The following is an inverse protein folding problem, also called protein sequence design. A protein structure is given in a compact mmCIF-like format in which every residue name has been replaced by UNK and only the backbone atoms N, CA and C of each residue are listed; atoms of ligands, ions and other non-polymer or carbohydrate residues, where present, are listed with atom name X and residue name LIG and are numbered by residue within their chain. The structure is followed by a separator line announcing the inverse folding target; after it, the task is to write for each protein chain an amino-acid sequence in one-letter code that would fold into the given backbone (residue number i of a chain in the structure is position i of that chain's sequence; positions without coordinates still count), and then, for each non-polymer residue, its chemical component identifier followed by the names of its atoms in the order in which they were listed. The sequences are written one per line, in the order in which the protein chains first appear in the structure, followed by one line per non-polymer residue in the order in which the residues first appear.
data_IF_097035524801
#
_entry.id   IF_097035524801
#
_cell.length_a   1.000
_cell.length_b   1.000
_cell.length_c   1.000
_cell.angle_alpha   90.00
_cell.angle_beta   90.00
_cell.angle_gamma   90.00
#
_symmetry.space_group_name_H-M   'P 1'
#
loop_
_entity.id
_entity.type
_entity.pdbx_description
1 polymer ?
#
# COMPACT_ATOMS: atom_id res chain seq x y z
N UNK A 1 76.40 -11.14 8.01
CA UNK A 1 75.85 -12.26 8.73
C UNK A 1 74.25 -11.56 8.71
N UNK A 2 73.83 -13.33 9.01
CA UNK A 2 72.57 -13.50 8.28
C UNK A 2 70.92 -12.89 8.80
N UNK A 3 70.60 -12.52 7.57
CA UNK A 3 68.88 -11.76 7.92
C UNK A 3 67.96 -13.06 8.37
N UNK A 4 67.46 -13.41 9.58
CA UNK A 4 66.05 -14.02 9.96
C UNK A 4 64.83 -13.42 8.96
N UNK A 5 64.41 -13.60 8.11
CA UNK A 5 62.73 -13.92 7.28
C UNK A 5 62.32 -14.30 8.50
N UNK A 6 61.44 -13.89 9.61
CA UNK A 6 60.20 -14.71 10.37
C UNK A 6 58.96 -14.87 9.80
N UNK A 7 58.91 -15.68 9.20
CA UNK A 7 57.41 -16.32 8.32
C UNK A 7 56.58 -16.29 9.51
N UNK A 8 55.64 -15.14 9.36
CA UNK A 8 54.30 -15.51 10.19
C UNK A 8 53.15 -16.16 10.16
N UNK A 9 53.25 -17.33 10.19
CA UNK A 9 51.94 -18.54 9.86
C UNK A 9 50.39 -17.45 10.36
N UNK A 10 49.82 -17.11 8.93
CA UNK A 10 48.55 -16.58 9.12
C UNK A 10 47.56 -18.13 9.43
N UNK A 11 47.11 -18.22 10.39
CA UNK A 11 46.08 -19.49 10.58
C UNK A 11 45.18 -18.68 10.32
N UNK A 12 43.90 -18.91 8.99
CA UNK A 12 43.21 -18.38 8.66
C UNK A 12 41.71 -19.26 8.69
N UNK A 13 41.18 -18.98 10.33
CA UNK A 13 40.20 -19.81 11.28
C UNK A 13 39.18 -19.10 10.33
N UNK A 14 38.40 -20.19 8.91
CA UNK A 14 37.10 -19.73 8.59
C UNK A 14 36.15 -20.27 9.60
N UNK A 15 35.68 -19.54 10.12
CA UNK A 15 34.64 -19.54 11.04
C UNK A 15 33.17 -19.72 9.88
N UNK A 16 32.75 -20.34 9.51
CA UNK A 16 31.65 -20.52 8.69
C UNK A 16 30.60 -19.64 9.42
N UNK A 17 29.67 -19.27 9.49
CA UNK A 17 28.17 -18.96 9.95
C UNK A 17 27.43 -19.92 9.86
N UNK A 18 27.07 -21.06 10.32
CA UNK A 18 25.60 -21.53 10.83
C UNK A 18 24.66 -20.83 10.66
N UNK A 19 23.84 -21.30 9.34
CA UNK A 19 22.37 -20.64 8.88
C UNK A 19 21.43 -20.84 10.39
N UNK A 20 21.63 -19.81 10.71
CA UNK A 20 20.11 -18.77 11.99
C UNK A 20 19.29 -17.86 10.42
N UNK A 21 18.68 -18.47 9.56
CA UNK A 21 17.70 -18.09 9.13
C UNK A 21 16.67 -18.80 9.10
N UNK A 22 15.88 -19.03 10.71
CA UNK A 22 14.74 -19.43 11.01
C UNK A 22 14.16 -17.92 11.50
N UNK A 23 13.06 -17.82 11.35
CA UNK A 23 11.71 -16.99 11.69
C UNK A 23 11.92 -15.17 11.01
N UNK A 24 11.54 -15.45 10.04
CA UNK A 24 10.89 -13.93 9.68
C UNK A 24 9.87 -14.73 8.44
N UNK A 25 8.57 -15.59 8.71
CA UNK A 25 7.57 -16.03 8.17
C UNK A 25 6.27 -15.40 8.81
N UNK A 26 5.57 -14.27 8.82
CA UNK A 26 4.22 -14.35 9.43
C UNK A 26 3.74 -13.35 9.96
N UNK A 27 4.29 -12.36 10.44
CA UNK A 27 3.93 -11.05 11.05
C UNK A 27 3.57 -10.26 9.81
N UNK A 28 2.62 -9.71 9.35
CA UNK A 28 2.16 -8.77 8.09
C UNK A 28 3.13 -7.53 8.50
N UNK A 29 3.74 -6.91 7.25
CA UNK A 29 5.29 -6.63 7.30
C UNK A 29 4.52 -4.86 8.15
N UNK A 30 4.98 -4.71 9.25
CA UNK A 30 4.33 -3.28 10.05
C UNK A 30 4.85 -2.09 8.67
N UNK A 31 5.99 -1.92 8.32
CA UNK A 31 6.65 -1.56 7.43
C UNK A 31 5.89 -0.63 6.14
N UNK A 32 4.62 -1.16 5.85
CA UNK A 32 3.35 -1.16 4.74
C UNK A 32 2.53 0.25 5.55
N UNK A 33 2.61 -0.48 6.69
CA UNK A 33 1.29 0.87 7.32
C UNK A 33 2.06 1.91 8.17
N UNK A 34 3.31 2.12 8.03
CA UNK A 34 3.45 3.28 8.90
C UNK A 34 4.25 4.35 7.52
N UNK A 35 4.30 4.17 6.53
CA UNK A 35 4.79 4.96 5.51
C UNK A 35 5.94 5.41 5.43
N UNK A 36 6.82 4.47 5.79
CA UNK A 36 8.01 4.51 5.91
C UNK A 36 9.06 4.34 4.47
N UNK A 37 9.57 4.77 3.76
CA UNK A 37 10.16 5.11 2.34
C UNK A 37 11.01 4.01 1.94
N UNK A 38 11.80 3.95 3.22
CA UNK A 38 13.21 3.39 3.16
C UNK A 38 13.01 1.89 3.19
N UNK A 39 12.02 1.30 3.88
CA UNK A 39 11.65 0.49 4.87
C UNK A 39 11.38 -0.48 3.27
N UNK A 40 11.16 -0.40 2.12
CA UNK A 40 11.24 -1.40 0.75
C UNK A 40 12.54 -1.46 0.58
N UNK A 41 13.51 -0.36 0.53
CA UNK A 41 14.97 -0.56 -0.03
C UNK A 41 15.89 -1.42 0.87
N UNK A 42 15.77 -0.99 2.44
CA UNK A 42 15.73 -2.25 2.98
C UNK A 42 15.51 -3.27 3.69
N UNK A 43 14.35 -3.88 3.52
CA UNK A 43 13.87 -5.04 3.26
C UNK A 43 14.15 -5.65 1.87
N UNK A 44 14.87 -4.71 0.53
CA UNK A 44 15.70 -5.69 -0.23
C UNK A 44 17.11 -5.70 -0.37
N UNK A 45 17.87 -5.46 1.20
CA UNK A 45 19.09 -5.82 1.53
C UNK A 45 19.89 -6.50 0.50
N UNK A 46 19.52 -7.90 0.31
CA UNK A 46 20.84 -8.68 0.28
C UNK A 46 20.12 -8.90 -1.83
N UNK A 47 19.20 -8.82 -1.66
CA UNK A 47 18.62 -8.71 -3.58
C UNK A 47 19.54 -7.36 -4.15
N UNK A 48 19.83 -6.14 -3.54
CA UNK A 48 20.39 -4.83 -3.83
C UNK A 48 21.71 -5.29 -3.73
N UNK A 49 22.33 -6.16 -3.26
CA UNK A 49 23.84 -6.07 -2.52
C UNK A 49 24.01 -4.85 -1.53
N UNK A 50 23.44 -4.35 -1.07
CA UNK A 50 23.82 -3.34 0.59
C UNK A 50 25.20 -3.89 1.20
N UNK A 51 26.09 -2.37 1.23
CA UNK A 51 27.00 -2.72 1.69
C UNK A 51 26.71 -2.87 3.50
N UNK A 52 26.94 -2.96 4.85
CA UNK A 52 26.75 -2.47 5.79
C UNK A 52 26.84 -0.31 6.17
N UNK A 53 28.19 -0.19 5.60
CA UNK A 53 28.39 1.25 5.46
C UNK A 53 26.83 2.06 4.65
N UNK A 54 26.51 1.67 3.46
CA UNK A 54 24.96 2.02 2.77
C UNK A 54 24.15 1.69 3.82
N UNK A 55 23.57 0.67 4.27
CA UNK A 55 22.60 0.35 5.15
C UNK A 55 22.02 0.87 6.52
N UNK A 56 23.72 1.30 7.09
CA UNK A 56 23.88 3.02 8.29
C UNK A 56 23.61 3.61 7.61
N UNK A 57 23.85 4.62 6.31
CA UNK A 57 23.76 5.71 5.80
C UNK A 57 22.27 5.64 6.22
N UNK A 58 21.73 4.56 5.21
CA UNK A 58 20.31 4.90 4.70
C UNK A 58 18.97 4.49 6.16
N UNK A 59 19.51 4.38 7.01
CA UNK A 59 19.04 4.24 8.48
C UNK A 59 19.59 5.65 9.02
N UNK A 60 20.03 6.86 9.11
CA UNK A 60 20.92 7.12 9.88
C UNK A 60 19.59 8.71 8.75
N UNK A 61 19.32 8.41 7.10
CA UNK A 61 18.49 9.07 6.70
C UNK A 61 17.03 9.14 6.97
N UNK A 62 16.70 7.42 7.50
CA UNK A 62 15.55 7.45 7.94
C UNK A 62 15.06 8.39 9.43
N UNK A 63 16.32 8.10 10.25
CA UNK A 63 16.05 8.99 11.53
C UNK A 63 15.82 10.12 11.16
N UNK A 64 16.76 10.81 10.58
CA UNK A 64 16.86 12.35 10.14
C UNK A 64 15.48 12.75 9.48
N UNK A 65 14.84 12.27 8.60
CA UNK A 65 13.23 11.88 8.10
C UNK A 65 12.31 12.16 9.06
N UNK A 66 12.23 11.21 10.05
CA UNK A 66 11.25 10.94 11.31
C UNK A 66 11.29 12.26 12.04
N UNK A 67 12.89 12.44 12.62
CA UNK A 67 12.91 13.45 13.47
C UNK A 67 12.31 14.73 13.04
N UNK A 68 12.72 14.93 11.44
CA UNK A 68 12.28 16.20 10.59
C UNK A 68 10.74 16.48 10.90
N UNK A 69 9.83 14.89 10.79
CA UNK A 69 8.21 14.90 10.63
C UNK A 69 8.12 14.72 11.67
N UNK A 70 8.61 14.81 12.87
CA UNK A 70 7.89 14.40 14.12
C UNK A 70 7.26 15.52 14.50
N UNK A 71 7.50 17.29 14.10
CA UNK A 71 6.56 18.34 14.66
C UNK A 71 5.73 18.09 13.62
N UNK A 72 5.68 18.09 12.81
CA UNK A 72 4.74 18.10 11.19
C UNK A 72 3.61 17.22 11.70
N UNK A 73 3.83 15.93 12.00
CA UNK A 73 3.20 15.06 12.29
C UNK A 73 2.06 14.65 13.68
N UNK A 74 2.61 15.88 14.75
CA UNK A 74 2.24 16.17 15.86
C UNK A 74 1.10 17.45 15.87
N UNK A 75 1.63 18.26 14.40
CA UNK A 75 0.50 19.44 14.07
C UNK A 75 -0.87 18.98 13.42
N UNK A 76 -0.76 18.09 12.47
CA UNK A 76 -1.48 17.14 12.06
C UNK A 76 -2.99 16.31 13.04
N UNK A 77 -1.74 15.94 14.00
CA UNK A 77 -2.82 15.29 14.96
C UNK A 77 -3.31 16.41 15.96
N UNK A 78 -2.65 17.38 16.33
CA UNK A 78 -3.69 18.53 16.82
C UNK A 78 -4.72 19.44 16.21
N UNK A 79 -4.80 19.13 14.56
CA UNK A 79 -5.99 19.73 14.07
C UNK A 79 -6.98 18.69 13.77
N UNK A 80 -6.52 17.37 14.30
CA UNK A 80 -7.56 16.79 14.33
C UNK A 80 -7.67 15.61 12.93
N UNK A 81 -6.66 15.85 11.83
CA UNK A 81 -6.81 15.43 10.63
C UNK A 81 -6.62 14.08 10.91
N UNK A 82 -5.20 13.28 12.15
CA UNK A 82 -5.12 12.31 12.05
C UNK A 82 -6.04 11.10 12.75
N UNK A 83 -7.56 12.02 13.69
CA UNK A 83 -8.39 11.31 13.56
C UNK A 83 -9.15 10.93 13.00
N UNK A 84 -9.28 11.78 12.20
CA UNK A 84 -9.69 10.95 10.56
C UNK A 84 -9.11 9.55 10.23
N UNK A 85 -8.53 9.94 9.74
CA UNK A 85 -7.69 9.08 8.90
C UNK A 85 -8.02 7.43 9.71
N UNK A 86 -7.71 7.29 10.94
CA UNK A 86 -8.49 5.99 11.53
C UNK A 86 -10.05 5.68 11.57
N UNK A 87 -10.82 7.05 11.43
CA UNK A 87 -12.51 6.30 10.97
C UNK A 87 -12.21 5.90 9.77
N UNK A 88 -11.23 5.80 8.62
CA UNK A 88 -12.28 5.32 7.50
C UNK A 88 -11.93 4.14 7.41
N UNK A 89 -11.43 3.49 8.08
CA UNK A 89 -11.46 2.23 8.19
C UNK A 89 -12.46 1.41 8.72
N UNK A 90 -12.95 2.04 9.16
CA UNK A 90 -14.33 1.60 9.52
C UNK A 90 -15.62 2.29 8.99
N UNK A 91 -15.22 2.77 7.50
CA UNK A 91 -17.01 3.09 7.05
C UNK A 91 -17.30 1.14 6.53
N UNK A 92 -18.15 0.93 7.70
CA UNK A 92 -18.91 0.15 7.56
C UNK A 92 -19.85 0.39 7.15
N UNK A 93 -20.20 -0.77 5.68
CA UNK A 93 -21.21 -0.01 4.68
C UNK A 93 -22.05 -0.14 5.99
N UNK A 94 -23.01 1.32 5.26
CA UNK A 94 -23.97 2.22 6.42
C UNK A 94 -25.03 0.69 6.95
N UNK A 95 -25.25 -0.12 6.27
CA UNK A 95 -25.69 -1.68 6.88
C UNK A 95 -24.96 -1.92 8.16
N UNK A 96 -23.91 -2.11 8.60
CA UNK A 96 -23.03 -2.72 9.23
C UNK A 96 -23.59 -1.48 10.52
N UNK A 97 -23.52 -0.32 10.45
CA UNK A 97 -23.69 0.35 10.98
C UNK A 97 -25.15 0.49 12.00
N UNK A 98 -26.39 0.49 11.10
CA UNK A 98 -27.57 0.34 11.45
C UNK A 98 -27.49 -0.76 12.72
N UNK A 99 -28.39 -0.59 13.68
CA UNK A 99 -28.97 -1.35 14.85
C UNK A 99 -29.46 -3.16 14.10
N UNK A 100 -28.89 -3.90 14.58
CA UNK A 100 -28.44 -5.69 14.15
C UNK A 100 -30.06 -5.87 13.57
N UNK A 101 -31.74 -5.14 14.83
CA UNK A 101 -32.43 -5.34 13.47
C UNK A 101 -33.35 -4.75 12.68
N UNK A 102 -32.23 -3.51 12.33
CA UNK A 102 -32.41 -2.83 11.23
C UNK A 102 -32.06 -3.20 10.12
N UNK A 103 -30.84 -4.01 10.15
CA UNK A 103 -30.05 -4.63 9.25
C UNK A 103 -30.94 -5.99 8.58
N UNK A 104 -31.34 -6.65 10.13
CA UNK A 104 -31.85 -7.94 9.59
C UNK A 104 -33.40 -7.59 8.78
N UNK A 105 -34.03 -6.86 9.06
CA UNK A 105 -34.85 -6.10 8.17
C UNK A 105 -34.48 -5.62 7.00
N UNK A 106 -33.50 -5.17 6.51
CA UNK A 106 -32.96 -4.59 5.42
C UNK A 106 -32.72 -5.66 4.40
N UNK A 107 -32.06 -6.96 5.30
CA UNK A 107 -31.80 -8.40 4.83
C UNK A 107 -33.18 -9.09 4.21
N UNK A 108 -33.88 -9.23 4.54
CA UNK A 108 -35.19 -9.91 4.90
C UNK A 108 -36.11 -9.24 3.75
N UNK A 109 -35.93 -7.67 3.63
CA UNK A 109 -36.56 -7.15 2.59
C UNK A 109 -36.14 -7.80 1.37
N UNK A 110 -34.67 -7.03 1.30
CA UNK A 110 -34.21 -7.57 -0.03
C UNK A 110 -34.20 -9.14 -0.31
N UNK A 111 -33.95 -10.21 0.88
CA UNK A 111 -34.53 -11.41 0.20
C UNK A 111 -35.80 -11.88 -0.26
N UNK A 112 -36.57 -10.94 0.05
CA UNK A 112 -38.12 -11.04 -0.08
C UNK A 112 -38.40 -10.98 -1.29
N UNK A 113 -37.90 -9.19 -1.94
CA UNK A 113 -38.25 -8.49 -3.04
C UNK A 113 -37.65 -9.74 -4.05
N UNK A 114 -35.96 -10.31 -3.39
CA UNK A 114 -35.58 -11.33 -4.33
C UNK A 114 -36.89 -12.60 -4.68
N UNK A 115 -37.52 -13.21 -3.67
CA UNK A 115 -38.20 -14.36 -3.52
C UNK A 115 -39.31 -13.90 -4.25
N UNK A 116 -40.23 -13.08 -4.37
CA UNK A 116 -41.10 -12.36 -4.73
C UNK A 116 -40.80 -12.08 -6.20
N UNK A 117 -39.72 -12.40 -6.74
CA UNK A 117 -39.27 -11.80 -8.44
C UNK A 117 -39.80 -13.47 -9.03
N UNK A 118 -40.70 -13.17 -9.66
CA UNK A 118 -41.19 -14.65 -10.57
C UNK A 118 -40.34 -15.19 -10.99
N UNK A 119 -40.56 -16.40 -11.19
CA UNK A 119 -39.78 -17.12 -12.59
C UNK A 119 -39.44 -16.51 -13.96
N UNK A 120 -40.53 -16.17 -14.14
CA UNK A 120 -41.07 -15.14 -15.86
C UNK A 120 -40.29 -14.01 -15.53
N UNK A 121 -39.98 -13.16 -14.19
CA UNK A 121 -39.68 -11.95 -14.26
C UNK A 121 -38.08 -12.01 -14.03
N UNK A 122 -37.58 -13.18 -13.76
CA UNK A 122 -36.14 -13.74 -13.59
C UNK A 122 -35.87 -13.98 -15.18
N UNK A 123 -36.67 -14.49 -15.47
CA UNK A 123 -36.12 -15.08 -17.05
C UNK A 123 -35.99 -13.75 -17.95
N UNK A 124 -37.08 -12.33 -17.75
CA UNK A 124 -37.13 -11.72 -18.96
C UNK A 124 -35.93 -10.73 -18.53
N UNK A 125 -35.95 -10.55 -17.16
CA UNK A 125 -34.79 -9.61 -17.01
C UNK A 125 -33.21 -10.49 -17.54
N UNK A 126 -33.07 -11.91 -17.54
CA UNK A 126 -31.67 -12.91 -18.23
C UNK A 126 -31.75 -12.69 -19.72
N UNK A 127 -32.90 -12.62 -20.32
CA UNK A 127 -33.00 -12.67 -21.41
C UNK A 127 -32.56 -11.14 -21.87
N UNK A 128 -33.14 -9.97 -21.12
CA UNK A 128 -32.84 -8.75 -21.82
C UNK A 128 -31.15 -8.59 -21.38
N UNK A 129 -30.72 -9.39 -20.50
CA UNK A 129 -28.94 -9.02 -20.50
C UNK A 129 -28.54 -9.89 -21.31
N UNK A 130 -29.30 -11.06 -22.19
CA UNK A 130 -28.84 -12.02 -23.07
C UNK A 130 -28.53 -11.03 -24.29
N UNK A 131 -29.48 -10.39 -24.86
CA UNK A 131 -29.77 -9.93 -26.15
C UNK A 131 -29.64 -8.57 -26.53
N UNK A 132 -28.79 -8.59 -25.25
CA UNK A 132 -28.19 -6.85 -25.35
C UNK A 132 -26.81 -6.96 -26.02
N UNK A 133 -26.53 -5.89 -26.88
CA UNK A 133 -25.46 -5.83 -27.78
C UNK A 133 -24.00 -5.98 -26.97
N UNK A 134 -22.84 -6.10 -27.32
CA UNK A 134 -21.59 -6.38 -27.12
C UNK A 134 -21.62 -4.43 -27.00
N UNK A 135 -21.86 -3.26 -27.58
CA UNK A 135 -21.97 -2.42 -27.53
C UNK A 135 -23.15 -1.54 -26.33
N UNK A 136 -24.22 -2.07 -26.04
CA UNK A 136 -24.95 -1.51 -25.49
C UNK A 136 -24.53 -2.14 -23.89
N UNK A 137 -23.92 -3.39 -23.52
CA UNK A 137 -23.59 -3.80 -22.22
C UNK A 137 -22.19 -2.77 -22.28
N UNK A 138 -21.55 -2.28 -23.35
CA UNK A 138 -19.97 -1.30 -22.63
C UNK A 138 -20.60 -0.71 -22.66
N UNK A 139 -21.61 0.59 -23.31
CA UNK A 139 -22.41 1.57 -22.77
C UNK A 139 -22.82 1.61 -21.46
N UNK A 140 -23.78 0.41 -21.12
CA UNK A 140 -24.02 0.58 -19.75
C UNK A 140 -23.25 -0.10 -18.70
N UNK A 141 -22.43 -0.47 -18.80
CA UNK A 141 -20.99 -0.73 -17.94
C UNK A 141 -20.27 0.92 -17.80
N UNK A 142 -19.39 1.46 -19.19
CA UNK A 142 -19.39 2.65 -19.00
C UNK A 142 -20.18 3.55 -18.11
N UNK A 143 -21.85 4.28 -18.27
CA UNK A 143 -22.74 4.39 -17.22
C UNK A 143 -22.67 3.97 -15.98
N UNK A 144 -22.37 3.29 -15.79
CA UNK A 144 -22.00 2.61 -14.51
C UNK A 144 -20.51 3.55 -13.81
N UNK A 145 -19.48 2.71 -14.56
CA UNK A 145 -18.32 3.45 -14.31
C UNK A 145 -18.61 5.41 -14.12
N UNK A 146 -19.44 5.98 -15.32
CA UNK A 146 -19.28 7.58 -14.86
C UNK A 146 -20.49 7.57 -13.48
N UNK A 147 -21.49 6.79 -13.37
CA UNK A 147 -22.00 6.71 -12.26
C UNK A 147 -21.72 6.83 -10.95
N UNK A 148 -20.38 5.80 -10.92
CA UNK A 148 -19.62 5.59 -9.82
C UNK A 148 -18.38 6.64 -9.89
N UNK A 149 -18.08 7.50 -10.99
CA UNK A 149 -16.87 8.28 -11.26
C UNK A 149 -17.76 9.64 -10.95
N UNK A 150 -18.64 9.92 -11.16
CA UNK A 150 -19.65 11.40 -11.10
C UNK A 150 -20.69 11.31 -9.37
N UNK A 151 -20.57 10.01 -8.54
CA UNK A 151 -20.91 9.98 -7.97
C UNK A 151 -19.58 9.93 -6.78
N UNK A 152 -17.93 9.93 -8.06
CA UNK A 152 -17.15 10.45 -7.18
C UNK A 152 -16.63 11.78 -7.53
N UNK A 153 -17.59 12.61 -8.42
CA UNK A 153 -17.38 13.89 -9.00
C UNK A 153 -18.00 14.69 -8.14
N UNK A 154 -19.22 14.70 -7.32
CA UNK A 154 -19.84 15.90 -6.72
C UNK A 154 -19.68 14.81 -4.90
N UNK A 155 -19.75 13.89 -5.15
CA UNK A 155 -20.12 13.22 -3.21
C UNK A 155 -18.70 12.08 -3.06
N UNK A 156 -17.78 11.89 -3.74
CA UNK A 156 -16.75 11.15 -3.56
C UNK A 156 -15.34 11.00 -3.89
N UNK A 157 -15.04 12.69 -4.12
CA UNK A 157 -14.10 13.41 -3.35
C UNK A 157 -14.73 13.38 -1.98
N UNK A 158 -15.53 13.00 -1.65
CA UNK A 158 -15.52 12.98 -0.09
C UNK A 158 -14.99 11.79 0.59
N UNK A 159 -14.40 11.02 0.06
CA UNK A 159 -13.30 9.53 0.31
C UNK A 159 -11.93 10.33 0.07
N UNK A 160 -11.35 11.07 -0.54
CA UNK A 160 -10.19 12.06 -0.62
C UNK A 160 -10.87 13.27 0.58
N UNK A 161 -10.17 13.00 1.81
CA UNK A 161 -10.65 14.17 2.33
C UNK A 161 -9.74 15.20 1.95
N UNK A 162 -10.82 16.52 1.99
CA UNK A 162 -10.18 17.22 0.99
C UNK A 162 -9.43 17.78 2.24
N UNK A 163 -7.86 17.82 2.01
CA UNK A 163 -7.04 17.93 3.65
C UNK A 163 -7.51 19.68 3.83
N UNK A 164 -7.94 19.26 5.11
CA UNK A 164 -7.84 21.05 5.19
C UNK A 164 -7.14 21.96 4.87
N UNK A 165 -7.59 23.28 4.74
CA UNK A 165 -6.90 24.21 3.20
C UNK A 165 -5.78 24.69 4.95
N UNK A 166 -5.74 24.37 6.24
CA UNK A 166 -4.93 25.15 7.04
C UNK A 166 -4.10 23.72 7.00
N UNK A 167 -4.06 22.89 6.59
CA UNK A 167 -2.89 21.28 6.41
C UNK A 167 -2.44 21.23 5.51
N UNK A 168 -2.47 21.86 4.13
CA UNK A 168 -1.87 22.17 3.36
C UNK A 168 -0.46 22.36 3.34
N UNK A 169 -0.04 23.52 3.77
CA UNK A 169 1.83 23.50 4.19
C UNK A 169 2.33 21.97 4.90
N UNK A 170 1.55 21.72 5.73
CA UNK A 170 2.20 20.65 6.23
C UNK A 170 2.21 19.72 5.34
N UNK A 171 1.54 19.45 4.64
CA UNK A 171 1.87 18.46 3.84
C UNK A 171 2.89 19.02 2.90
N UNK A 172 2.58 19.56 2.20
CA UNK A 172 3.85 19.99 1.37
C UNK A 172 4.85 20.17 1.82
N UNK A 173 4.84 20.71 3.04
CA UNK A 173 6.44 20.23 4.21
C UNK A 173 6.72 18.63 4.24
N UNK A 174 6.16 17.61 4.50
CA UNK A 174 6.28 16.24 4.66
C UNK A 174 6.79 15.70 3.21
N UNK A 175 6.31 15.81 2.43
CA UNK A 175 6.54 15.74 0.72
C UNK A 175 8.06 16.06 0.88
N UNK A 176 8.02 17.69 0.86
CA UNK A 176 9.47 18.30 0.49
C UNK A 176 10.84 17.27 1.15
N UNK A 177 10.33 17.07 2.37
CA UNK A 177 11.36 16.16 3.42
C UNK A 177 11.49 14.74 3.06
N UNK A 178 10.20 14.22 2.18
CA UNK A 178 9.90 12.82 1.41
C UNK A 178 11.20 12.49 0.56
N UNK A 179 10.88 13.45 -0.04
CA UNK A 179 11.98 13.72 -1.72
C UNK A 179 12.96 14.11 -1.15
N UNK A 180 13.06 14.94 -0.31
CA UNK A 180 14.34 15.27 -0.29
C UNK A 180 15.47 13.94 0.36
N UNK A 181 14.85 13.21 1.54
CA UNK A 181 15.54 12.23 1.68
C UNK A 181 15.57 10.81 1.16
N UNK A 182 14.47 10.82 -0.14
CA UNK A 182 14.44 9.97 -1.31
C UNK A 182 15.61 10.10 -2.22
N UNK A 183 16.01 11.81 -2.84
CA UNK A 183 16.98 11.98 -3.48
C UNK A 183 18.48 11.44 -3.19
N UNK A 184 18.38 11.91 -1.47
CA UNK A 184 19.83 11.34 -0.84
C UNK A 184 19.90 9.73 -0.17
N UNK A 185 18.87 9.08 -0.55
CA UNK A 185 19.03 7.63 -0.38
C UNK A 185 19.26 7.13 -1.43
N UNK A 186 18.98 7.82 -2.45
CA UNK A 186 19.28 7.35 -4.25
C UNK A 186 20.84 8.13 -4.22
N UNK A 187 21.37 8.91 -4.02
CA UNK A 187 22.77 9.00 -4.11
C UNK A 187 23.77 7.95 -3.40
N UNK A 188 23.32 7.24 -2.22
CA UNK A 188 24.08 6.30 -1.62
C UNK A 188 23.45 4.84 -2.60
N UNK A 189 22.68 4.88 -2.93
CA UNK A 189 22.91 3.29 -4.22
C UNK A 189 23.61 3.62 -5.20
N UNK A 190 24.23 2.74 -6.36
CA UNK A 190 25.26 3.03 -7.15
C UNK A 190 23.89 2.50 -8.60
N UNK A 191 24.21 2.91 -9.49
CA UNK A 191 23.44 3.56 -10.76
C UNK A 191 22.69 1.75 -11.09
N UNK A 192 23.42 0.24 -10.56
CA UNK A 192 23.42 -0.48 -11.24
C UNK A 192 21.94 -0.95 -9.60
N UNK A 193 22.34 -0.68 -8.21
CA UNK A 193 21.66 -0.88 -7.42
C UNK A 193 20.34 -0.28 -7.50
N UNK A 194 20.21 1.10 -8.20
CA UNK A 194 18.99 1.94 -8.64
C UNK A 194 18.13 1.60 -9.84
N UNK A 195 19.60 0.76 -10.61
CA UNK A 195 17.99 0.09 -11.57
C UNK A 195 17.79 -1.21 -11.09
N UNK A 196 18.15 -1.60 -10.61
CA UNK A 196 17.56 -2.88 -9.94
C UNK A 196 16.65 -3.02 -8.81
N UNK A 197 16.71 -1.83 -8.13
CA UNK A 197 15.62 -1.36 -7.48
C UNK A 197 14.16 -1.27 -7.84
N UNK A 198 14.76 -0.02 -8.80
CA UNK A 198 13.05 0.12 -10.34
C UNK A 198 12.38 -0.96 -10.68
N UNK A 199 13.32 -2.33 -11.22
CA UNK A 199 12.82 -3.60 -11.54
C UNK A 199 12.27 -4.49 -10.35
N UNK A 200 12.81 -4.61 -9.34
CA UNK A 200 11.94 -4.98 -8.11
C UNK A 200 10.76 -4.21 -7.77
N UNK A 201 10.68 -2.84 -7.88
CA UNK A 201 9.78 -2.25 -7.83
C UNK A 201 8.50 -2.19 -8.45
N UNK A 202 8.75 -2.14 -10.10
CA UNK A 202 7.88 -2.51 -11.18
C UNK A 202 7.52 -3.77 -11.04
N UNK A 203 8.02 -5.25 -10.54
CA UNK A 203 7.62 -6.20 -10.68
C UNK A 203 6.70 -6.44 -9.71
N UNK A 204 7.25 -5.54 -8.31
CA UNK A 204 5.62 -5.79 -6.87
C UNK A 204 4.87 -4.69 -7.55
N UNK A 205 4.86 -4.03 -8.04
CA UNK A 205 3.34 -3.47 -8.65
C UNK A 205 2.55 -4.07 -9.24
N UNK A 206 3.43 -4.35 -10.72
CA UNK A 206 2.68 -6.12 -11.48
C UNK A 206 1.71 -6.75 -10.82
N UNK A 207 2.36 -7.46 -9.45
CA UNK A 207 2.11 -8.56 -9.32
C UNK A 207 0.89 -8.43 -8.52
N UNK A 208 1.07 -6.76 -7.87
CA UNK A 208 -0.36 -6.29 -6.82
C UNK A 208 -1.09 -6.11 -7.85
N UNK A 209 -1.19 -5.30 -9.18
CA UNK A 209 -2.27 -5.03 -10.26
C UNK A 209 -2.79 -6.71 -10.62
N UNK A 210 -2.07 -7.92 -10.85
CA UNK A 210 -2.41 -9.24 -10.79
C UNK A 210 -3.28 -9.82 -9.70
N UNK A 211 -3.14 -9.50 -8.69
CA UNK A 211 -3.76 -10.09 -7.75
C UNK A 211 -5.39 -9.33 -7.56
N UNK A 212 -5.15 -8.25 -7.82
CA UNK A 212 -6.26 -7.42 -7.70
C UNK A 212 -7.60 -7.75 -8.78
N UNK A 213 -6.56 -7.93 -10.25
CA UNK A 213 -7.67 -9.00 -11.64
C UNK A 213 -7.82 -10.33 -11.33
N UNK A 214 -6.73 -10.75 -10.33
CA UNK A 214 -7.24 -12.17 -10.26
C UNK A 214 -8.40 -12.23 -8.87
N UNK A 215 -9.49 -11.75 -8.33
CA UNK A 215 -9.98 -11.69 -7.50
C UNK A 215 -11.22 -12.26 -7.87
N UNK A 216 -11.79 -13.47 -7.88
CA UNK A 216 -12.76 -14.00 -8.99
C UNK A 216 -14.13 -13.54 -8.29
N UNK A 217 -14.20 -13.16 -9.15
CA UNK A 217 -15.84 -12.22 -9.43
C UNK A 217 -17.06 -13.05 -8.80
N UNK A 218 -17.13 -13.74 -7.63
CA UNK A 218 -18.28 -14.57 -6.74
C UNK A 218 -18.24 -16.08 -6.88
N UNK A 219 -18.19 -16.56 -6.04
CA UNK A 219 -19.28 -17.44 -5.77
C UNK A 219 -19.98 -17.11 -5.16
#
# INVERSE_FOLDING_TARGET
MKRIYGVTLLVALAAAPLALEAQTRGTADPAVRDGQPFAMILGQRAALGLTDAQVTRLQAIGQRLQEQNAPLLEQMRASGAAQGASSSGQRQPMMQRAPAEQRDSMRARMQRDQQNMTPEQRQQMRERMRNMTPEQRAAMRSQMQDRRAGARGEGGSRGARQVPEELRPVMEQLRANQQAAMQEAQAVLTPEQQTRFRELAQQRRGQMGERMNRRPAGR
#
